data_IF_542817884000
#
_entry.id   IF_542817884000
#
_cell.length_a   1.000
_cell.length_b   1.000
_cell.length_c   1.000
_cell.angle_alpha   90.00
_cell.angle_beta   90.00
_cell.angle_gamma   90.00
#
_symmetry.space_group_name_H-M   'P 1'
#
loop_
_entity.id
_entity.type
_entity.pdbx_description
1 polymer ?
#
# COMPACT_ATOMS: atom_id res chain seq x y z
N UNK A 1 -10.64 9.21 3.48
CA UNK A 1 -11.08 8.89 1.86
C UNK A 1 -12.47 9.02 2.00
N UNK A 2 -13.35 8.88 2.44
CA UNK A 2 -14.87 8.71 2.32
C UNK A 2 -15.20 10.35 1.92
N UNK A 3 -14.68 11.55 3.09
CA UNK A 3 -15.29 12.49 2.44
C UNK A 3 -14.53 12.95 1.32
N UNK A 4 -13.60 13.01 0.79
CA UNK A 4 -12.87 13.19 -0.40
C UNK A 4 -13.57 12.41 -1.60
N UNK A 5 -13.50 11.12 -1.35
CA UNK A 5 -14.85 10.55 -2.34
C UNK A 5 -16.61 11.51 -2.78
N UNK A 6 -17.12 11.74 -1.55
CA UNK A 6 -18.39 12.23 -1.71
C UNK A 6 -18.12 13.84 -2.02
N UNK A 7 -16.99 14.73 -1.64
CA UNK A 7 -17.10 15.95 -2.61
C UNK A 7 -16.55 15.77 -4.03
N UNK A 8 -15.97 14.64 -4.45
CA UNK A 8 -15.59 15.01 -5.87
C UNK A 8 -15.94 13.01 -6.21
N UNK A 9 -16.81 12.58 -6.70
CA UNK A 9 -16.97 11.59 -6.88
C UNK A 9 -16.77 11.53 -8.61
N UNK A 10 -16.59 11.70 -9.21
CA UNK A 10 -16.18 11.78 -10.86
C UNK A 10 -14.45 11.65 -11.14
N UNK A 11 -13.56 12.00 -10.10
CA UNK A 11 -12.08 11.79 -9.80
C UNK A 11 -11.41 10.59 -10.57
N UNK A 12 -12.07 9.62 -11.19
CA UNK A 12 -11.72 8.35 -11.56
C UNK A 12 -11.38 7.29 -10.87
N UNK A 13 -12.12 7.15 -9.67
CA UNK A 13 -11.84 6.21 -8.81
C UNK A 13 -12.18 4.63 -9.66
N UNK A 14 -11.31 3.95 -9.17
CA UNK A 14 -11.45 2.30 -9.87
C UNK A 14 -13.41 1.99 -8.97
N UNK A 15 -13.79 1.38 -9.81
CA UNK A 15 -15.30 0.66 -9.86
C UNK A 15 -15.59 0.08 -8.42
N UNK A 16 -14.86 -0.52 -7.96
CA UNK A 16 -14.89 -1.31 -6.91
C UNK A 16 -14.93 -0.76 -5.43
N UNK A 17 -13.30 0.30 -5.28
CA UNK A 17 -13.43 0.74 -4.12
C UNK A 17 -14.42 1.81 -3.62
N UNK A 18 -15.46 2.42 -4.51
CA UNK A 18 -16.91 2.93 -4.15
C UNK A 18 -16.91 2.19 -3.44
N UNK A 19 -17.64 1.22 -3.72
CA UNK A 19 -18.68 -0.17 -2.06
C UNK A 19 -17.89 0.16 -1.14
N UNK A 20 -16.53 0.23 -0.83
CA UNK A 20 -15.59 0.17 0.32
C UNK A 20 -15.44 1.66 0.86
N UNK A 21 -15.97 2.85 -0.03
CA UNK A 21 -15.99 3.95 0.81
C UNK A 21 -17.58 3.79 0.87
N UNK A 22 -18.57 3.45 0.45
CA UNK A 22 -20.07 3.62 1.14
C UNK A 22 -20.12 2.82 2.01
N UNK A 23 -19.16 1.42 2.18
CA UNK A 23 -19.86 0.75 3.52
C UNK A 23 -19.12 1.53 4.96
N UNK A 24 -17.74 2.19 4.28
CA UNK A 24 -17.28 3.10 5.38
C UNK A 24 -18.03 4.06 6.19
N UNK A 25 -19.25 4.26 4.98
CA UNK A 25 -19.92 5.93 5.61
C UNK A 25 -21.36 4.90 6.05
N UNK A 26 -21.83 3.86 5.56
CA UNK A 26 -22.92 3.15 6.32
C UNK A 26 -22.39 2.52 7.84
N UNK A 27 -21.57 2.22 7.90
CA UNK A 27 -21.41 1.44 8.90
C UNK A 27 -20.70 2.59 10.00
N UNK A 28 -20.30 3.73 9.76
CA UNK A 28 -19.91 5.15 10.72
C UNK A 28 -18.73 4.61 11.10
N UNK A 29 -18.30 4.28 10.48
CA UNK A 29 -16.62 3.42 10.26
C UNK A 29 -16.00 2.91 11.51
N UNK A 30 -17.25 1.86 12.09
CA UNK A 30 -17.11 0.98 13.38
C UNK A 30 -15.69 -0.03 12.75
N UNK A 31 -15.74 -0.92 11.90
CA UNK A 31 -14.00 -1.17 11.37
C UNK A 31 -13.87 -0.86 10.14
N UNK A 32 -13.10 -0.23 9.98
CA UNK A 32 -12.17 0.73 8.88
C UNK A 32 -11.45 -0.13 7.61
N UNK A 33 -10.93 -1.51 8.56
CA UNK A 33 -10.19 -1.99 7.36
C UNK A 33 -11.29 -3.70 6.74
N UNK A 34 -12.75 -3.71 7.62
CA UNK A 34 -13.44 -4.89 7.20
C UNK A 34 -13.78 -4.42 5.43
N UNK A 35 -13.95 -3.26 5.20
CA UNK A 35 -14.51 -3.12 4.03
C UNK A 35 -13.81 -3.23 3.01
N UNK A 36 -12.71 -3.31 3.21
CA UNK A 36 -11.75 -3.76 2.41
C UNK A 36 -10.80 -5.00 1.94
N UNK A 37 -11.23 -5.54 3.31
CA UNK A 37 -11.29 -7.05 3.54
C UNK A 37 -12.46 -7.36 2.73
N UNK A 38 -13.43 -7.46 2.29
CA UNK A 38 -14.46 -7.90 1.83
C UNK A 38 -15.48 -7.87 0.22
N UNK A 39 -14.29 -7.08 -0.28
CA UNK A 39 -13.71 -6.47 -1.51
C UNK A 39 -13.69 -8.37 -2.17
N UNK A 40 -14.17 -8.81 -3.40
CA UNK A 40 -13.73 -9.60 -4.39
C UNK A 40 -13.68 -10.71 -3.08
N UNK A 41 -15.40 -11.19 -3.14
CA UNK A 41 -15.16 -12.63 -1.63
C UNK A 41 -14.49 -12.83 -0.96
N UNK A 42 -13.59 -11.59 -0.11
CA UNK A 42 -12.90 -11.66 1.08
C UNK A 42 -11.67 -11.64 0.69
N UNK A 43 -11.01 -11.55 -0.47
CA UNK A 43 -9.76 -11.95 -0.86
C UNK A 43 -9.00 -10.21 -0.76
N UNK A 44 -9.96 -9.16 -0.72
CA UNK A 44 -9.47 -7.83 -0.99
C UNK A 44 -8.97 -7.62 -2.10
N UNK A 45 -8.77 -6.19 -2.60
CA UNK A 45 -8.31 -6.04 -3.63
C UNK A 45 -6.95 -5.82 -3.93
N UNK A 46 -6.12 -6.73 -5.39
CA UNK A 46 -4.63 -6.59 -5.42
C UNK A 46 -4.35 -5.58 -6.32
N UNK A 47 -5.28 -4.30 -6.65
CA UNK A 47 -4.59 -3.48 -7.26
C UNK A 47 -3.99 -2.40 -7.01
N UNK A 48 -4.02 -1.28 -7.85
CA UNK A 48 -2.50 -0.10 -7.49
C UNK A 48 -2.66 1.08 -6.36
N UNK A 49 -4.12 0.93 -6.07
CA UNK A 49 -5.00 1.97 -5.62
C UNK A 49 -3.93 2.41 -4.48
N UNK A 50 -3.83 1.51 -3.48
CA UNK A 50 -2.88 1.56 -2.59
C UNK A 50 -1.36 2.06 -2.63
N UNK A 51 -0.74 1.74 -3.96
CA UNK A 51 0.47 1.97 -4.65
C UNK A 51 0.49 3.58 -4.59
N UNK A 52 -0.45 4.04 -5.21
CA UNK A 52 -0.31 5.41 -6.13
C UNK A 52 -0.35 6.33 -5.40
N UNK A 53 -0.97 6.35 -3.83
CA UNK A 53 -0.77 7.34 -2.82
C UNK A 53 -0.63 7.26 -1.54
N UNK A 54 0.87 6.07 -1.89
CA UNK A 54 1.87 5.63 -0.53
C UNK A 54 3.12 6.85 -0.06
N UNK A 55 3.37 7.69 -1.36
CA UNK A 55 4.61 8.78 -1.12
C UNK A 55 4.73 9.44 -0.06
N UNK A 56 3.49 10.21 0.25
CA UNK A 56 3.64 11.04 1.68
C UNK A 56 4.26 9.96 3.03
N UNK A 57 3.70 8.48 3.02
CA UNK A 57 4.41 7.71 3.98
C UNK A 57 6.07 8.06 3.62
N UNK A 58 6.39 7.59 2.83
CA UNK A 58 7.81 7.68 2.22
C UNK A 58 8.52 8.75 3.01
N UNK A 59 7.90 10.33 2.81
CA UNK A 59 8.84 11.55 2.65
C UNK A 59 8.70 11.48 4.03
N UNK A 60 7.58 11.49 5.39
CA UNK A 60 7.59 11.58 6.50
C UNK A 60 8.63 10.63 6.93
N UNK A 61 8.41 9.27 6.85
CA UNK A 61 9.41 8.08 7.33
C UNK A 61 10.60 8.02 6.93
N UNK A 62 10.82 8.97 6.08
CA UNK A 62 12.89 7.92 5.06
C UNK A 62 13.66 8.01 6.20
N UNK A 63 13.44 8.10 7.41
CA UNK A 63 14.57 8.12 8.81
C UNK A 63 14.13 6.54 9.24
N UNK A 64 12.65 6.30 9.26
CA UNK A 64 12.31 4.97 9.90
C UNK A 64 13.31 4.00 9.27
N UNK A 65 12.91 2.93 10.17
CA UNK A 65 13.50 1.60 9.29
C UNK A 65 12.60 0.96 8.51
N UNK A 66 12.68 -0.09 7.87
CA UNK A 66 12.14 -0.51 6.93
C UNK A 66 11.26 -1.37 7.19
N UNK A 67 11.29 -1.82 8.54
CA UNK A 67 10.23 -2.94 8.86
C UNK A 67 8.71 -1.97 9.64
N UNK A 68 9.59 -0.25 9.74
CA UNK A 68 8.56 0.29 10.72
C UNK A 68 7.88 1.30 9.74
N UNK A 69 8.22 1.15 8.37
CA UNK A 69 7.83 1.42 7.34
C UNK A 69 6.61 0.90 6.80
N UNK A 70 7.02 -0.38 6.34
CA UNK A 70 6.49 -2.00 5.83
C UNK A 70 4.96 -1.79 6.49
N UNK A 71 5.11 -1.40 8.13
CA UNK A 71 3.74 -1.61 9.11
C UNK A 71 2.48 -0.44 8.64
N UNK A 72 3.42 0.62 8.48
CA UNK A 72 2.68 2.33 8.44
C UNK A 72 1.84 2.20 6.95
N UNK A 73 2.87 1.37 5.91
CA UNK A 73 2.25 1.17 4.59
C UNK A 73 0.75 0.17 4.38
N UNK A 74 1.21 -0.70 5.42
CA UNK A 74 -0.05 -2.18 5.02
C UNK A 74 -0.97 -1.75 5.86
N UNK A 75 -0.97 -1.22 7.05
CA UNK A 75 -1.94 -0.57 8.06
C UNK A 75 -3.06 0.47 7.38
N UNK A 76 -2.18 1.65 6.28
CA UNK A 76 -2.77 2.70 5.17
C UNK A 76 -3.22 1.44 4.24
N UNK A 77 -2.85 0.99 3.37
CA UNK A 77 -3.00 0.09 2.46
C UNK A 77 -4.55 -0.81 2.85
N UNK A 78 -4.52 -1.05 3.83
CA UNK A 78 -5.33 -2.33 4.41
C UNK A 78 -7.35 -1.57 4.26
N UNK A 79 -6.56 -0.31 4.13
CA UNK A 79 -8.16 0.45 4.38
C UNK A 79 -9.19 0.12 3.19
N UNK A 80 -8.43 0.01 2.00
CA UNK A 80 -9.00 -0.12 0.68
C UNK A 80 -8.30 -1.23 -0.03
N UNK A 81 -7.47 -1.71 0.34
CA UNK A 81 -6.45 -2.94 -0.17
C UNK A 81 -5.82 -4.14 0.69
N UNK A 82 -6.75 -4.67 0.87
CA UNK A 82 -6.58 -5.77 1.78
C UNK A 82 -5.48 -7.28 0.79
N UNK A 83 -5.74 -7.13 0.05
CA UNK A 83 -4.74 -8.55 -0.55
C UNK A 83 -3.84 -7.99 -0.63
N UNK A 84 -2.43 -8.75 -0.34
CA UNK A 84 -0.95 -8.92 -0.14
C UNK A 84 -0.23 -8.83 -1.58
N UNK A 85 -0.92 -8.76 -2.46
CA UNK A 85 -0.22 -7.84 -3.92
C UNK A 85 -0.48 -6.69 -3.64
N UNK A 86 -1.47 -6.08 -3.30
CA UNK A 86 -1.76 -4.60 -3.44
C UNK A 86 -1.40 -4.32 -2.24
N UNK A 87 -0.83 -4.38 -1.25
CA UNK A 87 -0.90 -3.57 -0.12
C UNK A 87 1.15 -3.71 -0.06
N UNK A 88 1.59 -4.93 -0.49
CA UNK A 88 3.25 -5.20 -0.99
C UNK A 88 3.49 -4.23 -2.24
N UNK A 89 2.35 -4.05 -3.38
CA UNK A 89 3.10 -3.26 -4.41
C UNK A 89 3.30 -1.61 -3.99
N UNK A 90 2.64 -1.29 -2.58
CA UNK A 90 2.54 0.00 -2.20
C UNK A 90 3.86 0.22 -1.36
N UNK A 91 4.05 -1.51 -0.29
CA UNK A 91 5.13 -1.05 0.06
C UNK A 91 6.61 -1.09 -0.99
N UNK A 92 6.67 -1.89 -1.92
CA UNK A 92 7.25 -1.60 -3.21
C UNK A 92 7.89 -0.05 -3.21
N UNK A 93 6.58 0.47 -3.34
CA UNK A 93 6.72 1.74 -4.02
C UNK A 93 6.95 2.79 -2.77
N UNK A 94 6.89 2.53 -1.82
CA UNK A 94 7.18 3.29 -0.36
C UNK A 94 8.93 3.01 0.04
N UNK A 95 9.56 1.89 -0.52
CA UNK A 95 10.59 1.48 0.25
C UNK A 95 11.57 2.19 -1.37
N UNK A 96 10.97 2.57 -2.51
CA UNK A 96 11.28 2.73 -3.97
C UNK A 96 11.99 4.58 -3.51
N UNK A 97 10.63 4.76 -3.28
CA UNK A 97 10.42 6.52 -2.69
C UNK A 97 11.37 6.79 -2.02
N UNK A 98 11.18 6.07 -0.76
CA UNK A 98 12.73 6.32 0.36
C UNK A 98 14.02 5.69 -0.23
N UNK A 99 14.17 5.00 -0.84
CA UNK A 99 15.73 4.65 -1.49
C UNK A 99 16.13 5.62 -2.28
N UNK A 100 15.25 6.44 -2.98
CA UNK A 100 15.69 7.31 -3.94
C UNK A 100 15.58 8.61 -3.41
N UNK A 101 15.34 8.85 -2.18
CA UNK A 101 15.13 10.24 -1.14
C UNK A 101 16.72 10.20 -0.36
N UNK A 102 17.40 8.81 -0.44
CA UNK A 102 19.14 8.78 0.12
C UNK A 102 19.72 8.31 -0.81
N UNK A 103 19.37 8.76 -2.03
CA UNK A 103 20.27 8.23 -3.58
C UNK A 103 21.54 9.56 -3.32
N UNK A 104 22.27 8.99 -3.43
CA UNK A 104 23.36 10.35 -4.04
C UNK A 104 23.26 10.96 -4.93
N UNK A 105 22.77 12.26 -5.19
CA UNK A 105 22.81 12.63 -6.10
C UNK A 105 23.73 13.31 -7.19
N UNK A 106 24.74 13.31 -6.46
CA UNK A 106 25.92 13.64 -7.27
C UNK A 106 27.14 12.40 -7.75
N UNK A 107 26.40 11.23 -7.68
CA UNK A 107 26.84 9.81 -8.98
C UNK A 107 25.83 9.63 -9.30
N UNK A 108 25.93 9.68 -10.92
CA UNK A 108 24.93 8.65 -11.96
C UNK A 108 23.92 7.85 -11.67
N UNK A 109 23.13 7.48 -11.36
CA UNK A 109 22.04 6.99 -10.89
C UNK A 109 21.48 6.07 -12.10
N UNK A 110 22.06 4.05 -11.06
CA UNK A 110 22.09 2.90 -11.78
C UNK A 110 20.58 2.53 -11.59
N UNK A 111 20.00 2.20 -12.83
CA UNK A 111 18.46 1.99 -12.54
C UNK A 111 18.54 0.39 -12.68
N UNK A 112 19.47 -0.23 -12.35
CA UNK A 112 19.58 -1.66 -12.55
C UNK A 112 19.96 -2.43 -11.25
N UNK A 113 20.74 -1.99 -10.99
CA UNK A 113 21.14 -1.92 -9.00
C UNK A 113 19.49 -1.01 -8.44
N UNK A 114 19.40 -0.04 -9.07
CA UNK A 114 18.20 0.14 -7.84
C UNK A 114 16.87 -0.72 -7.75
N UNK A 115 17.27 -1.33 -8.61
CA UNK A 115 15.93 -1.98 -9.14
C UNK A 115 16.12 -3.67 -8.66
N UNK A 116 17.48 -4.22 -8.61
CA UNK A 116 17.55 -5.20 -7.88
C UNK A 116 17.90 -4.91 -6.07
N UNK A 117 18.38 -3.96 -5.97
CA UNK A 117 18.13 -3.97 -4.46
C UNK A 117 16.60 -3.88 -3.61
N UNK A 118 15.73 -3.26 -4.76
CA UNK A 118 14.03 -3.09 -4.24
C UNK A 118 13.72 -4.60 -4.22
N UNK A 119 14.01 -5.47 -5.19
CA UNK A 119 13.60 -6.91 -5.28
C UNK A 119 14.47 -7.56 -4.37
N UNK A 120 15.33 -7.37 -3.69
CA UNK A 120 16.03 -8.48 -2.78
C UNK A 120 15.22 -7.95 -1.34
N UNK A 121 14.81 -6.85 -1.24
CA UNK A 121 13.81 -6.35 -0.25
C UNK A 121 11.92 -7.24 -0.41
N UNK A 122 12.13 -7.17 -1.40
CA UNK A 122 10.40 -7.92 -1.37
C UNK A 122 10.63 -9.25 -1.38
N UNK A 123 11.23 -10.02 -1.78
CA UNK A 123 11.70 -11.22 -1.26
C UNK A 123 11.77 -11.99 -0.36
N UNK A 124 12.52 -10.98 0.63
CA UNK A 124 12.30 -11.70 2.18
C UNK A 124 10.85 -10.60 2.73
N UNK A 125 10.12 -9.92 1.68
CA UNK A 125 8.55 -9.40 2.85
C UNK A 125 7.18 -9.92 2.41
N UNK A 126 7.66 -10.67 0.99
CA UNK A 126 6.55 -11.85 0.34
C UNK A 126 6.83 -12.92 0.25
N UNK A 127 8.20 -13.66 1.20
CA UNK A 127 8.19 -14.83 1.97
C UNK A 127 7.59 -15.19 3.20
N UNK A 128 7.57 -13.98 3.94
CA UNK A 128 7.14 -13.64 5.46
C UNK A 128 5.51 -13.68 5.23
N UNK A 129 4.89 -13.56 3.97
CA UNK A 129 3.57 -13.37 4.24
C UNK A 129 3.06 -14.73 3.88
N UNK A 130 3.41 -15.24 2.57
CA UNK A 130 3.28 -16.93 2.70
C UNK A 130 3.51 -17.52 3.49
N UNK A 131 4.28 -17.70 4.88
CA UNK A 131 3.96 -18.34 5.93
C UNK A 131 2.75 -18.01 6.75
N UNK A 132 2.30 -16.43 6.97
CA UNK A 132 1.04 -16.35 7.88
C UNK A 132 0.17 -17.01 7.14
N UNK A 133 -0.47 -17.49 5.91
CA UNK A 133 -1.43 -18.11 5.34
C UNK A 133 -1.63 -19.34 5.20
N UNK A 134 -0.37 -19.92 5.70
CA UNK A 134 -0.13 -21.39 6.12
C UNK A 134 -1.06 -22.21 7.32
N UNK A 135 -0.51 -21.39 8.38
CA UNK A 135 -1.38 -21.07 9.85
C UNK A 135 -2.47 -20.26 10.25
N UNK A 136 -3.42 -19.98 9.18
CA UNK A 136 -5.02 -19.73 9.47
C UNK A 136 -5.62 -20.39 8.88
#
# INVERSE_FOLDING_TARGET
FVDEYYSQPKRGYGMHVIDVFQALKETNFEDVFLPGKMQFNGSGSYGNGAAMRIAPIALFGHNKTDESLQRDVEECSRITHNHPNGYNGAILHCLAVKAALKSDSSKEFDPVDFISQLEKKMETIETKVNIGYVFM
#
